data_IF_600911788120
#
_entry.id   IF_600911788120
#
_cell.length_a   1.000
_cell.length_b   1.000
_cell.length_c   1.000
_cell.angle_alpha   90.00
_cell.angle_beta   90.00
_cell.angle_gamma   90.00
#
_symmetry.space_group_name_H-M   'P 1'
#
loop_
_entity.id
_entity.type
_entity.pdbx_description
1 polymer ?
#
# COMPACT_ATOMS: atom_id res chain seq x y z
N UNK A 1 -1.04 -22.69 -16.96
CA UNK A 1 -2.36 -22.46 -16.03
C UNK A 1 -1.70 -21.71 -15.75
N UNK A 2 -2.48 -20.30 -15.46
CA UNK A 2 -1.85 -19.25 -15.45
C UNK A 2 -2.60 -19.05 -13.13
N UNK A 3 -2.01 -19.78 -12.15
CA UNK A 3 -2.56 -20.11 -10.80
C UNK A 3 -2.45 -19.00 -9.97
N UNK A 4 -3.49 -18.05 -10.31
CA UNK A 4 -3.83 -16.98 -9.26
C UNK A 4 -2.64 -16.93 -7.76
N UNK A 5 -1.91 -15.79 -7.57
CA UNK A 5 -1.18 -15.87 -6.16
C UNK A 5 -1.33 -15.95 -5.60
N UNK A 6 -1.24 -16.54 -4.25
CA UNK A 6 -1.62 -17.15 -2.62
C UNK A 6 -1.05 -15.83 -2.12
N UNK A 7 -0.42 -14.59 -2.83
CA UNK A 7 -0.30 -13.41 -1.70
C UNK A 7 -0.54 -12.21 -2.50
N UNK A 8 -1.32 -11.34 -1.55
CA UNK A 8 -1.58 -10.24 -1.92
C UNK A 8 -0.64 -8.99 -1.47
N UNK A 9 -0.36 -8.03 -2.06
CA UNK A 9 0.17 -6.81 -1.48
C UNK A 9 -0.74 -5.49 -1.96
N UNK A 10 -1.32 -4.88 -0.28
CA UNK A 10 -1.63 -3.96 -1.07
C UNK A 10 -1.11 -2.72 -0.13
N UNK A 11 -1.20 -1.45 -1.09
CA UNK A 11 -0.72 -0.17 -0.67
C UNK A 11 -1.88 0.79 -0.19
N UNK A 12 -1.84 1.21 0.86
CA UNK A 12 -2.36 2.11 1.56
C UNK A 12 -2.10 3.52 0.50
N UNK A 13 -2.74 4.27 0.20
CA UNK A 13 -2.55 5.63 -0.13
C UNK A 13 -3.80 6.85 0.32
N UNK A 14 -3.34 8.16 0.30
CA UNK A 14 -4.26 9.00 -0.37
C UNK A 14 -5.17 9.44 -1.66
N UNK A 15 -6.31 9.81 -1.86
CA UNK A 15 -6.47 10.12 -3.40
C UNK A 15 -5.34 11.89 -3.54
N UNK A 16 -4.77 11.79 -4.54
CA UNK A 16 -3.80 13.24 -4.90
C UNK A 16 -4.39 14.31 -4.64
N UNK A 17 -4.72 14.64 -3.57
CA UNK A 17 -5.59 16.29 -3.30
C UNK A 17 -4.35 17.14 -3.02
N UNK A 18 -4.85 18.46 -3.45
CA UNK A 18 -3.79 19.81 -2.83
C UNK A 18 -4.10 19.78 -1.68
N UNK A 19 -2.90 20.22 -1.12
CA UNK A 19 -2.87 20.84 0.66
C UNK A 19 -3.47 19.31 1.56
N UNK A 20 -3.83 18.18 1.33
CA UNK A 20 -4.27 16.95 1.77
C UNK A 20 -3.00 15.77 2.00
N UNK A 21 -2.54 16.12 1.52
CA UNK A 21 -1.04 14.99 1.37
C UNK A 21 0.36 15.96 1.83
N UNK A 22 1.11 14.80 2.42
CA UNK A 22 2.69 15.98 3.04
C UNK A 22 2.36 16.98 3.64
N UNK A 23 1.01 17.13 4.22
CA UNK A 23 1.04 18.69 5.02
C UNK A 23 2.21 18.83 6.21
N UNK A 24 2.90 17.98 6.64
CA UNK A 24 4.17 18.08 7.41
C UNK A 24 5.32 18.53 7.05
N UNK A 25 5.55 18.62 5.62
CA UNK A 25 6.52 18.87 4.54
C UNK A 25 6.11 20.93 4.65
N UNK A 26 5.07 21.07 5.14
CA UNK A 26 4.39 22.65 4.53
C UNK A 26 4.45 23.61 6.00
N UNK A 27 5.09 25.32 6.03
CA UNK A 27 5.25 25.66 4.76
C UNK A 27 6.41 25.64 3.75
N UNK A 28 7.13 24.85 4.35
CA UNK A 28 8.87 24.59 3.63
C UNK A 28 8.69 24.35 2.05
N UNK A 29 7.66 23.18 1.65
CA UNK A 29 7.10 23.09 0.39
C UNK A 29 5.72 24.00 0.34
N UNK A 30 5.01 24.58 -0.74
CA UNK A 30 3.98 24.71 -1.50
C UNK A 30 3.21 23.68 -1.57
N UNK A 31 1.82 23.86 -1.42
CA UNK A 31 0.82 22.62 -1.63
C UNK A 31 1.15 22.07 -2.83
N UNK A 32 1.18 22.82 -3.67
CA UNK A 32 1.73 22.00 -4.80
C UNK A 32 2.84 21.60 -5.35
N UNK A 33 3.96 21.97 -4.76
CA UNK A 33 5.15 21.04 -4.66
C UNK A 33 5.07 19.65 -3.73
N UNK A 34 4.18 19.77 -2.54
CA UNK A 34 4.00 18.63 -1.88
C UNK A 34 3.42 17.58 -2.19
N UNK A 35 2.02 18.53 -3.68
CA UNK A 35 1.29 17.08 -3.95
C UNK A 35 2.25 16.46 -5.29
N UNK A 36 3.17 16.76 -5.83
CA UNK A 36 4.02 17.01 -7.11
C UNK A 36 5.37 15.84 -6.23
N UNK A 37 5.81 15.68 -5.11
CA UNK A 37 6.35 15.07 -5.11
C UNK A 37 5.51 13.82 -4.13
N UNK A 38 4.25 13.62 -3.88
CA UNK A 38 3.74 12.91 -3.58
C UNK A 38 3.60 11.95 -4.23
N UNK A 39 2.63 12.43 -5.41
CA UNK A 39 2.71 11.91 -7.01
C UNK A 39 4.19 11.36 -7.34
N UNK A 40 5.15 11.65 -7.74
CA UNK A 40 6.23 11.35 -7.80
C UNK A 40 6.66 10.03 -6.73
N UNK A 41 6.69 9.92 -5.39
CA UNK A 41 6.69 8.96 -4.73
C UNK A 41 5.50 7.58 -5.01
N UNK A 42 4.82 7.77 -5.32
CA UNK A 42 3.56 6.68 -5.19
C UNK A 42 4.04 5.93 -6.71
N UNK A 43 4.16 6.78 -7.64
CA UNK A 43 4.62 6.58 -8.89
C UNK A 43 5.88 5.41 -8.79
N UNK A 44 7.02 6.08 -8.27
CA UNK A 44 7.98 5.55 -8.04
C UNK A 44 7.63 3.68 -7.40
N UNK A 45 7.36 3.77 -6.42
CA UNK A 45 6.44 2.80 -5.41
C UNK A 45 5.81 1.90 -6.73
N UNK A 46 4.86 2.39 -7.23
CA UNK A 46 4.15 1.54 -7.61
C UNK A 46 4.88 0.92 -8.98
N UNK A 47 5.67 1.61 -9.72
CA UNK A 47 6.71 1.03 -10.94
C UNK A 47 7.44 0.30 -10.61
N UNK A 48 8.35 -0.23 -8.77
CA UNK A 48 9.15 -0.91 -8.51
C UNK A 48 8.63 -2.02 -7.90
N UNK A 49 7.47 -1.71 -7.70
CA UNK A 49 6.59 -3.18 -7.19
C UNK A 49 5.48 -4.02 -8.04
N UNK A 50 5.11 -3.18 -8.92
CA UNK A 50 4.33 -3.79 -10.12
C UNK A 50 4.62 -5.14 -10.72
N UNK A 51 4.11 -5.81 -10.93
CA UNK A 51 4.62 -7.03 -11.72
C UNK A 51 6.08 -7.65 -11.08
N UNK A 52 6.44 -7.31 -10.24
CA UNK A 52 8.10 -7.97 -9.66
C UNK A 52 7.97 -8.57 -8.69
N UNK A 53 6.95 -9.06 -8.31
CA UNK A 53 7.40 -10.35 -7.30
C UNK A 53 5.79 -11.33 -7.65
N UNK A 54 5.70 -12.90 -7.06
CA UNK A 54 4.93 -13.47 -7.15
C UNK A 54 3.92 -12.95 -5.58
N UNK A 55 3.14 -12.24 -6.27
CA UNK A 55 1.87 -11.46 -5.89
C UNK A 55 1.06 -10.54 -6.95
N UNK A 56 -0.34 -10.70 -5.80
CA UNK A 56 -1.21 -9.53 -6.53
C UNK A 56 -0.75 -7.94 -5.67
N UNK A 57 -1.46 -6.52 -6.52
CA UNK A 57 -1.00 -6.37 -5.85
C UNK A 57 -2.33 -5.07 -5.88
N UNK A 58 -2.46 -4.35 -5.19
CA UNK A 58 -4.03 -3.25 -4.70
C UNK A 58 -3.68 -2.68 -4.42
N UNK A 59 -4.48 -1.16 -4.60
CA UNK A 59 -4.00 -0.13 -3.84
C UNK A 59 -5.53 0.42 -3.04
N UNK A 60 -5.05 0.64 -1.71
CA UNK A 60 -5.77 0.85 -1.05
C UNK A 60 -5.90 2.61 -0.68
N UNK A 61 -7.12 3.53 -1.43
CA UNK A 61 -6.91 4.83 -1.10
C UNK A 61 -8.01 5.51 -0.48
N UNK A 62 -7.90 6.39 0.36
CA UNK A 62 -9.05 7.26 0.83
C UNK A 62 -8.92 9.19 0.62
N UNK A 63 -9.64 9.63 0.77
CA UNK A 63 -11.06 9.15 0.76
C UNK A 63 -11.50 8.22 0.12
N UNK A 64 -12.97 7.52 -0.21
CA UNK A 64 -13.58 7.19 -0.80
C UNK A 64 -14.17 7.54 -2.23
N UNK A 65 -14.39 8.90 -1.79
CA UNK A 65 -14.21 9.36 -3.39
C UNK A 65 -12.96 9.73 -4.34
N UNK A 66 -12.06 9.21 -4.25
CA UNK A 66 -11.02 9.55 -4.46
C UNK A 66 -10.47 8.68 -5.65
N UNK A 67 -11.51 8.09 -6.13
CA UNK A 67 -11.49 6.63 -7.24
C UNK A 67 -10.43 7.39 -8.74
N UNK A 68 -11.17 8.17 -8.85
CA UNK A 68 -11.05 8.69 -10.46
C UNK A 68 -9.87 9.48 -10.09
N UNK A 69 -9.52 9.93 -9.19
CA UNK A 69 -8.07 10.75 -9.48
C UNK A 69 -6.88 10.06 -8.99
N UNK A 70 -7.21 8.77 -8.33
CA UNK A 70 -6.27 7.22 -8.22
C UNK A 70 -5.87 7.14 -9.42
N UNK A 71 -6.61 6.98 -9.97
CA UNK A 71 -6.91 5.75 -11.99
C UNK A 71 -6.06 7.25 -12.71
N UNK A 72 -6.53 8.53 -12.36
CA UNK A 72 -5.60 9.17 -13.67
C UNK A 72 -4.69 9.62 -12.88
N UNK A 73 -3.74 8.94 -11.73
CA UNK A 73 -2.72 9.27 -11.35
C UNK A 73 -1.72 8.16 -11.83
N UNK A 74 -2.20 6.77 -11.24
CA UNK A 74 -1.53 5.50 -11.11
C UNK A 74 -1.92 4.53 -12.69
N UNK A 75 -2.97 5.04 -13.53
CA UNK A 75 -3.38 4.42 -14.67
C UNK A 75 -4.50 3.04 -13.67
N UNK A 76 -4.01 2.08 -15.04
CA UNK A 76 -5.08 1.27 -15.32
C UNK A 76 -4.74 -0.43 -14.58
N UNK A 77 -3.35 -0.40 -14.39
CA UNK A 77 -2.86 -1.51 -14.24
C UNK A 77 -2.60 -2.34 -12.86
N UNK A 78 -3.59 -1.68 -11.89
CA UNK A 78 -4.11 -2.33 -10.62
C UNK A 78 -5.32 -2.02 -10.47
N UNK A 79 -5.89 -2.69 -9.31
CA UNK A 79 -6.94 -2.25 -8.65
C UNK A 79 -7.14 -1.57 -7.42
N UNK A 80 -8.10 -0.85 -7.86
CA UNK A 80 -8.21 0.42 -6.38
C UNK A 80 -9.69 0.25 -5.25
N UNK A 81 -9.41 0.12 -4.12
CA UNK A 81 -10.48 0.10 -3.36
C UNK A 81 -10.10 1.19 -2.47
N UNK A 82 -11.68 1.58 -2.03
CA UNK A 82 -11.14 2.58 -0.96
C UNK A 82 -10.98 1.73 0.32
N UNK A 83 -10.68 2.70 1.50
CA UNK A 83 -10.14 2.32 2.48
C UNK A 83 -11.46 2.64 3.65
N UNK A 84 -11.72 1.45 4.00
CA UNK A 84 -13.23 0.62 4.89
C UNK A 84 -12.13 1.14 6.56
N UNK A 85 -13.28 2.32 7.28
CA UNK A 85 -13.04 2.04 8.70
C UNK A 85 -13.04 2.92 9.33
N UNK A 86 -13.25 3.48 10.73
CA UNK A 86 -13.14 4.66 11.18
C UNK A 86 -11.79 5.28 11.25
N UNK A 87 -10.90 4.66 11.81
CA UNK A 87 -9.26 4.67 12.44
C UNK A 87 -8.25 3.91 11.35
N UNK A 88 -6.97 4.01 11.33
CA UNK A 88 -6.04 3.53 10.75
C UNK A 88 -6.24 1.52 11.18
N UNK A 89 -6.71 1.04 12.12
CA UNK A 89 -6.42 0.15 12.86
C UNK A 89 -7.78 -0.98 12.02
N UNK A 90 -8.53 -0.39 11.93
CA UNK A 90 -9.97 -0.67 11.67
C UNK A 90 -9.41 -0.98 10.16
N UNK A 91 -8.89 -0.10 9.45
CA UNK A 91 -8.89 0.00 7.80
C UNK A 91 -8.03 -1.26 7.24
N UNK A 92 -6.75 -1.17 8.28
CA UNK A 92 -5.85 -2.64 8.47
C UNK A 92 -6.17 -3.59 8.17
N UNK A 93 -7.00 -4.02 9.39
CA UNK A 93 -7.68 -4.84 9.46
C UNK A 93 -8.93 -5.46 8.51
N UNK A 94 -9.60 -4.48 8.17
CA UNK A 94 -10.88 -4.58 7.00
C UNK A 94 -9.81 -5.30 5.50
N UNK A 95 -9.01 -4.50 5.84
CA UNK A 95 -7.74 -4.84 3.87
C UNK A 95 -7.11 -6.14 4.46
N UNK A 96 -6.71 -6.42 5.52
CA UNK A 96 -6.39 -8.01 5.58
C UNK A 96 -7.29 -9.13 5.47
N UNK A 97 -8.46 -8.47 6.15
CA UNK A 97 -9.85 -9.73 6.16
C UNK A 97 -10.40 -9.61 4.86
N UNK A 98 -10.25 -8.52 4.36
CA UNK A 98 -10.93 -8.59 2.58
C UNK A 98 -9.79 -9.56 1.65
N UNK A 99 -8.36 -9.23 2.20
CA UNK A 99 -7.89 -10.87 1.18
C UNK A 99 -7.91 -11.75 1.58
N UNK A 100 -7.79 -12.26 3.29
CA UNK A 100 -8.02 -13.50 3.51
C UNK A 100 -9.92 -14.25 2.99
N UNK A 101 -10.85 -13.11 2.75
CA UNK A 101 -11.68 -13.34 2.39
C UNK A 101 -11.98 -13.68 0.87
N UNK A 102 -10.84 -12.89 -0.14
CA UNK A 102 -10.74 -13.41 -1.52
C UNK A 102 -9.75 -14.71 -2.11
N UNK A 103 -9.48 -15.01 -0.73
CA UNK A 103 -8.88 -16.87 -0.77
C UNK A 103 -6.85 -16.23 -0.79
N UNK A 104 -6.80 -15.41 -0.26
CA UNK A 104 -4.93 -15.19 -0.42
C UNK A 104 -4.76 -15.69 0.93
N UNK A 105 -4.01 -16.43 0.71
CA UNK A 105 -3.46 -17.07 2.43
C UNK A 105 -2.32 -15.69 2.94
N UNK A 106 -1.50 -15.33 2.32
CA UNK A 106 -0.70 -14.15 2.81
C UNK A 106 -0.79 -12.82 2.45
N UNK A 107 -1.58 -11.79 3.40
CA UNK A 107 -1.67 -10.66 2.71
C UNK A 107 -0.85 -9.73 3.73
N UNK A 108 -0.21 -8.75 3.10
CA UNK A 108 0.69 -7.47 3.21
C UNK A 108 0.44 -5.74 2.89
N UNK A 109 0.16 -5.21 3.91
CA UNK A 109 0.11 -3.45 3.42
C UNK A 109 1.53 -2.90 3.80
N UNK A 110 1.56 -2.15 2.78
CA UNK A 110 2.58 -0.50 3.13
C UNK A 110 2.08 0.22 3.07
N UNK A 111 2.66 1.20 3.55
CA UNK A 111 2.07 2.88 3.04
C UNK A 111 2.96 3.49 1.93
N UNK A 112 2.70 4.53 1.35
CA UNK A 112 3.40 5.24 -0.32
C UNK A 112 4.36 6.13 0.11
N UNK A 113 4.71 6.33 1.45
CA UNK A 113 6.10 7.15 1.95
C UNK A 113 7.24 6.60 1.54
N UNK A 114 7.61 5.53 1.22
CA UNK A 114 8.98 4.63 1.37
C UNK A 114 9.36 4.24 -0.80
N UNK A 115 9.19 5.28 -1.18
CA UNK A 115 9.40 5.56 -2.77
C UNK A 115 10.80 4.10 -3.14
N UNK A 116 11.69 3.90 -2.16
CA UNK A 116 13.14 3.19 -2.10
C UNK A 116 12.39 1.70 -2.09
N UNK A 117 11.22 1.29 -1.54
CA UNK A 117 10.44 -0.56 -0.84
C UNK A 117 11.35 -1.06 -2.64
N UNK A 118 12.14 -2.14 -2.12
CA UNK A 118 12.29 -3.00 -3.29
C UNK A 118 11.55 -4.14 -3.53
N UNK A 119 11.30 -4.74 -4.43
CA UNK A 119 10.64 -6.14 -4.80
C UNK A 119 11.06 -7.22 -3.97
N UNK A 120 12.08 -6.70 -3.36
CA UNK A 120 13.00 -7.70 -2.65
C UNK A 120 13.00 -7.94 -0.81
N UNK A 121 12.63 -6.30 -0.84
CA UNK A 121 12.24 -6.11 0.65
C UNK A 121 10.46 -6.64 0.46
N UNK A 122 9.57 -6.80 -0.10
CA UNK A 122 8.23 -7.77 0.04
C UNK A 122 8.42 -9.00 -0.16
N UNK A 123 9.41 -10.16 -0.86
CA UNK A 123 9.39 -11.21 -0.92
C UNK A 123 9.52 -11.86 0.47
N UNK A 124 10.47 -10.80 0.80
CA UNK A 124 11.33 -11.25 2.23
C UNK A 124 10.07 -11.13 3.02
N UNK A 125 9.63 -10.23 3.36
CA UNK A 125 8.27 -10.37 4.19
C UNK A 125 7.24 -11.43 3.70
N UNK A 126 7.09 -11.62 2.69
CA UNK A 126 6.14 -13.00 2.46
C UNK A 126 6.53 -14.24 2.88
N UNK A 127 8.04 -14.50 2.62
CA UNK A 127 8.57 -15.64 3.64
C UNK A 127 8.63 -15.40 4.21
N UNK A 128 8.87 -14.68 5.12
CA UNK A 128 8.73 -14.29 6.92
C UNK A 128 7.40 -14.71 7.22
N UNK A 129 6.27 -14.62 6.53
CA UNK A 129 5.01 -14.91 6.51
C UNK A 129 5.02 -16.77 6.69
N UNK A 130 6.11 -17.62 5.84
CA UNK A 130 6.23 -18.74 6.03
C UNK A 130 6.25 -19.28 7.67
N UNK A 131 7.05 -18.82 8.20
CA UNK A 131 7.22 -18.99 9.42
C UNK A 131 6.69 -18.34 10.54
N UNK A 132 6.16 -17.29 10.58
CA UNK A 132 5.44 -16.46 11.40
C UNK A 132 3.68 -16.09 11.08
N UNK A 133 2.98 -15.89 11.97
CA UNK A 133 1.51 -15.17 11.80
C UNK A 133 1.30 -13.76 11.35
N UNK A 134 2.51 -13.32 12.11
CA UNK A 134 2.22 -11.74 11.78
C UNK A 134 3.67 -10.88 11.61
N UNK A 135 4.31 -10.08 10.75
CA UNK A 135 5.36 -9.22 10.01
C UNK A 135 5.01 -8.17 10.23
N UNK A 136 5.67 -7.07 11.03
CA UNK A 136 5.95 -5.85 11.21
C UNK A 136 7.65 -5.05 10.70
N UNK A 137 7.22 -4.51 9.52
CA UNK A 137 8.70 -3.65 9.01
C UNK A 137 8.59 -2.65 9.96
N UNK A 138 9.42 -2.22 10.79
CA UNK A 138 9.47 -1.20 11.73
C UNK A 138 10.34 0.50 11.03
N UNK A 139 9.39 1.05 11.50
CA UNK A 139 10.26 2.20 11.06
C UNK A 139 10.84 3.25 12.07
N UNK A 140 12.09 3.97 11.89
CA UNK A 140 13.28 4.61 12.98
C UNK A 140 12.25 5.36 14.07
N UNK A 141 11.09 6.32 13.70
CA UNK A 141 10.33 6.96 14.25
C UNK A 141 9.46 6.03 15.54
N UNK A 142 9.42 4.61 15.26
CA UNK A 142 8.46 3.76 16.40
C UNK A 142 7.75 3.50 15.73
N UNK A 143 6.88 3.63 14.46
CA UNK A 143 5.83 3.42 13.64
C UNK A 143 6.44 1.96 12.79
N UNK A 144 5.34 1.72 11.86
CA UNK A 144 6.03 0.34 11.11
C UNK A 144 5.58 0.94 9.81
N UNK A 145 6.03 0.96 8.29
CA UNK A 145 5.93 1.10 6.87
C UNK A 145 5.28 -0.34 6.63
N UNK A 146 5.22 -1.50 7.12
CA UNK A 146 4.83 -2.44 6.77
C UNK A 146 4.00 -3.22 7.85
N UNK A 147 3.39 -3.92 7.73
CA UNK A 147 2.27 -4.99 8.45
C UNK A 147 2.05 -6.25 7.59
N UNK A 148 2.26 -7.14 7.63
CA UNK A 148 1.83 -8.28 7.22
C UNK A 148 1.22 -9.51 7.94
N UNK A 149 0.05 -10.33 7.37
CA UNK A 149 -0.59 -11.29 8.35
C UNK A 149 -0.90 -12.62 7.18
N UNK A 150 -0.84 -13.74 7.98
CA UNK A 150 -1.60 -14.84 6.96
C UNK A 150 -2.60 -15.56 7.81
N UNK A 151 -3.14 -16.57 6.90
CA UNK A 151 -4.64 -17.08 7.72
C UNK A 151 -4.02 -18.19 7.76
N UNK A 152 -4.53 -18.47 9.08
CA UNK A 152 -4.01 -20.13 9.74
C UNK A 152 -4.09 -21.19 8.43
#
# INVERSE_FOLDING_TARGET
MNTRSDNLLIIFMKAPRSGTVKTRMQPQLTPAQSLSLYKGMGTDLLHNLLHSGDYELEVHYYPEDGHKEMQEWLGDGVKYLPQEGSNLGEKMRKAISGGIDKGYRRTIIIGSDLPTLSKRDISFAFEQLDMVDLVLGPTVDGGYYLIGAKQD
#
